data_IF_654146373145
#
_entry.id   IF_654146373145
#
_cell.length_a   1.000
_cell.length_b   1.000
_cell.length_c   1.000
_cell.angle_alpha   90.00
_cell.angle_beta   90.00
_cell.angle_gamma   90.00
#
_symmetry.space_group_name_H-M   'P 1'
#
loop_
_entity.id
_entity.type
_entity.pdbx_description
1 polymer ?
#
# COMPACT_ATOMS: atom_id res chain seq x y z
N UNK A 1 -31.80 5.17 -25.81
CA UNK A 1 -30.36 5.17 -25.30
C UNK A 1 -29.02 5.76 -24.81
N UNK A 2 -29.13 7.14 -25.28
CA UNK A 2 -27.97 7.69 -25.50
C UNK A 2 -27.66 8.66 -23.79
N UNK A 3 -28.59 8.72 -23.40
CA UNK A 3 -28.67 9.91 -22.06
C UNK A 3 -27.87 8.51 -20.51
N UNK A 4 -28.60 7.48 -20.96
CA UNK A 4 -27.79 6.52 -19.58
C UNK A 4 -26.14 6.34 -19.33
N UNK A 5 -26.17 6.28 -20.42
CA UNK A 5 -24.43 6.08 -20.57
C UNK A 5 -23.68 7.37 -20.04
N UNK A 6 -24.18 8.53 -20.50
CA UNK A 6 -22.91 9.83 -19.81
C UNK A 6 -23.13 9.76 -17.97
N UNK A 7 -24.12 9.65 -17.71
CA UNK A 7 -24.67 9.51 -16.09
C UNK A 7 -23.19 8.29 -15.83
N UNK A 8 -23.18 7.25 -15.87
CA UNK A 8 -22.34 6.29 -15.32
C UNK A 8 -21.18 6.79 -15.61
N UNK A 9 -20.29 7.29 -16.53
CA UNK A 9 -18.61 7.81 -16.68
C UNK A 9 -18.89 9.01 -15.39
N UNK A 10 -19.74 10.10 -15.24
CA UNK A 10 -19.79 10.70 -14.30
C UNK A 10 -19.93 10.35 -12.80
N UNK A 11 -20.32 9.73 -12.30
CA UNK A 11 -20.88 8.52 -11.15
C UNK A 11 -18.91 8.20 -10.77
N UNK A 12 -17.91 7.34 -11.32
CA UNK A 12 -16.77 7.09 -11.16
C UNK A 12 -15.64 8.49 -11.14
N UNK A 13 -16.32 9.42 -11.64
CA UNK A 13 -15.15 10.57 -11.24
C UNK A 13 -15.72 11.75 -10.30
N UNK A 14 -16.56 11.21 -9.42
CA UNK A 14 -17.27 11.48 -8.04
C UNK A 14 -16.58 10.59 -7.34
N UNK A 15 -16.40 9.00 -7.56
CA UNK A 15 -15.86 8.21 -6.37
C UNK A 15 -14.30 8.27 -6.90
N UNK A 16 -13.97 9.16 -7.49
CA UNK A 16 -12.39 9.14 -7.63
C UNK A 16 -11.98 10.29 -6.66
N UNK A 17 -12.73 11.23 -6.25
CA UNK A 17 -13.03 12.22 -5.00
C UNK A 17 -12.00 11.89 -3.59
N UNK A 18 -13.54 10.35 -3.72
CA UNK A 18 -12.87 9.72 -2.39
C UNK A 18 -11.99 9.78 -2.01
N UNK A 19 -10.53 9.69 -2.55
CA UNK A 19 -9.36 9.56 -2.51
C UNK A 19 -8.29 10.83 -1.52
N UNK A 20 -9.51 11.97 -1.54
CA UNK A 20 -8.76 13.15 -1.00
C UNK A 20 -9.62 13.59 0.71
N UNK A 21 -9.00 12.82 1.68
CA UNK A 21 -9.80 12.95 3.22
C UNK A 21 -9.55 14.37 3.74
N UNK A 22 -9.00 15.45 3.08
CA UNK A 22 -8.87 16.58 3.06
C UNK A 22 -10.06 17.21 2.28
N UNK A 23 -10.67 16.73 1.90
CA UNK A 23 -11.70 17.47 0.86
C UNK A 23 -13.05 18.08 2.04
N UNK A 24 -13.78 19.09 2.12
CA UNK A 24 -14.44 19.40 3.03
C UNK A 24 -15.59 20.49 2.25
N UNK A 25 -15.06 21.04 1.23
CA UNK A 25 -15.82 21.68 0.42
C UNK A 25 -16.10 21.30 -0.89
N UNK A 26 -16.95 21.32 -1.82
CA UNK A 26 -16.82 20.57 -3.49
C UNK A 26 -17.88 21.83 -3.48
N UNK A 27 -17.99 22.52 -4.98
CA UNK A 27 -18.65 22.66 -5.84
C UNK A 27 -18.54 22.16 -6.85
N UNK A 28 -19.72 21.68 -7.77
CA UNK A 28 -20.13 21.16 -8.93
C UNK A 28 -20.86 21.58 -9.92
N UNK A 29 -21.76 22.78 -9.33
CA UNK A 29 -22.49 23.32 -9.77
C UNK A 29 -22.55 23.95 -11.40
N UNK A 30 -23.01 24.03 -11.93
CA UNK A 30 -23.13 24.18 -13.47
C UNK A 30 -22.78 22.62 -14.62
N UNK A 31 -22.59 21.24 -13.61
CA UNK A 31 -22.43 20.26 -14.36
C UNK A 31 -23.70 19.74 -14.89
N UNK A 32 -23.25 18.82 -16.15
CA UNK A 32 -24.53 18.18 -16.69
C UNK A 32 -25.07 17.28 -15.63
N UNK A 33 -24.55 16.86 -14.62
CA UNK A 33 -24.86 15.80 -13.81
C UNK A 33 -26.32 16.64 -12.72
N UNK A 34 -25.53 18.04 -12.51
CA UNK A 34 -26.30 18.81 -11.23
C UNK A 34 -27.57 19.15 -12.21
N UNK A 35 -27.65 19.44 -13.42
CA UNK A 35 -28.11 19.74 -14.48
C UNK A 35 -29.59 18.94 -14.32
N UNK A 36 -29.46 17.52 -15.14
CA UNK A 36 -29.83 16.51 -15.17
C UNK A 36 -30.85 15.56 -14.67
N UNK A 37 -30.12 15.51 -12.93
CA UNK A 37 -31.23 14.73 -12.18
C UNK A 37 -30.33 15.07 -10.79
N UNK A 38 -30.97 16.48 -10.25
CA UNK A 38 -30.13 17.36 -8.89
C UNK A 38 -30.57 16.42 -7.67
N UNK A 39 -31.30 15.47 -7.38
CA UNK A 39 -31.80 15.15 -5.79
C UNK A 39 -30.71 13.68 -6.23
N UNK A 40 -30.77 13.10 -7.61
CA UNK A 40 -29.81 11.60 -7.62
C UNK A 40 -28.47 12.37 -7.32
N UNK A 41 -28.11 13.11 -7.63
CA UNK A 41 -26.66 13.57 -7.83
C UNK A 41 -26.39 14.22 -6.07
N UNK A 42 -27.07 14.69 -5.78
CA UNK A 42 -26.90 15.04 -4.25
C UNK A 42 -26.79 13.83 -3.26
N UNK A 43 -27.48 13.42 -3.53
CA UNK A 43 -27.73 11.42 -2.34
C UNK A 43 -26.41 10.92 -3.07
N UNK A 44 -25.67 11.04 -4.20
CA UNK A 44 -24.64 10.26 -4.79
C UNK A 44 -23.13 11.14 -3.48
N UNK A 45 -23.55 12.14 -4.23
CA UNK A 45 -21.96 12.65 -3.78
C UNK A 45 -22.28 12.42 -2.02
N UNK A 46 -23.40 12.84 -1.40
CA UNK A 46 -23.80 12.65 0.60
C UNK A 46 -22.89 10.94 0.53
N UNK A 47 -23.59 9.99 -0.47
CA UNK A 47 -23.42 8.65 0.05
C UNK A 47 -21.74 8.62 -0.44
N UNK A 48 -21.04 9.02 -1.39
CA UNK A 48 -19.85 8.66 -1.23
C UNK A 48 -18.61 9.23 -1.10
N UNK A 49 -18.89 10.63 -0.35
CA UNK A 49 -18.19 11.82 -0.08
C UNK A 49 -18.30 11.65 1.57
N UNK A 50 -17.72 10.61 2.13
CA UNK A 50 -18.12 10.97 4.12
C UNK A 50 -17.24 11.96 4.90
N UNK A 51 -16.06 13.14 4.02
CA UNK A 51 -15.52 14.06 4.39
C UNK A 51 -16.26 15.05 3.92
N UNK A 52 -16.84 14.98 3.16
CA UNK A 52 -17.64 16.84 2.17
C UNK A 52 -18.33 17.04 3.68
N UNK A 53 -18.20 18.87 3.72
CA UNK A 53 -19.08 19.11 4.63
C UNK A 53 -20.29 20.37 4.19
N UNK A 54 -19.49 21.15 2.61
CA UNK A 54 -19.85 21.77 1.72
C UNK A 54 -20.18 21.18 0.49
N UNK A 55 -22.04 21.01 0.05
CA UNK A 55 -21.82 20.64 -1.60
C UNK A 55 -22.57 21.91 -1.90
N UNK A 56 -21.85 22.75 -2.73
CA UNK A 56 -22.46 23.40 -3.62
C UNK A 56 -22.97 24.67 -2.82
N UNK A 57 -22.09 24.92 -2.11
CA UNK A 57 -22.11 26.23 -1.05
C UNK A 57 -23.35 25.95 0.17
N UNK A 58 -24.03 24.91 -0.01
CA UNK A 58 -24.72 24.15 1.28
C UNK A 58 -23.97 23.52 2.08
N UNK A 59 -24.71 23.19 3.68
CA UNK A 59 -24.00 22.48 4.63
C UNK A 59 -24.61 21.50 4.14
N UNK A 60 -24.05 20.58 4.28
CA UNK A 60 -24.52 19.16 5.11
C UNK A 60 -24.96 18.98 6.14
N UNK A 61 -26.07 18.57 6.56
CA UNK A 61 -26.97 18.08 7.69
C UNK A 61 -26.32 16.67 7.96
N UNK A 62 -26.63 15.95 8.69
CA UNK A 62 -25.69 14.85 9.19
C UNK A 62 -27.75 14.14 8.93
N UNK A 63 -28.32 14.29 9.29
CA UNK A 63 -29.22 13.58 8.62
C UNK A 63 -30.14 13.61 7.31
N UNK A 64 -29.56 14.61 6.36
CA UNK A 64 -29.55 14.54 5.49
C UNK A 64 -28.40 13.52 4.50
N UNK A 65 -27.22 13.14 5.55
CA UNK A 65 -25.81 12.46 4.88
C UNK A 65 -26.71 10.68 5.51
N UNK A 66 -27.39 10.50 6.40
CA UNK A 66 -27.74 8.86 6.54
C UNK A 66 -29.11 8.80 5.70
N UNK A 67 -29.50 9.32 5.65
CA UNK A 67 -31.07 9.54 4.21
C UNK A 67 -30.16 9.20 2.84
N UNK A 68 -29.35 9.69 2.33
CA UNK A 68 -28.36 10.03 1.11
C UNK A 68 -27.92 8.51 1.26
N UNK A 69 -27.14 7.64 2.37
CA UNK A 69 -26.79 6.25 2.50
C UNK A 69 -27.77 5.29 2.29
N UNK A 70 -28.85 5.41 3.10
CA UNK A 70 -30.14 4.73 2.84
C UNK A 70 -30.51 4.76 1.44
N UNK A 71 -30.65 5.68 0.68
CA UNK A 71 -31.57 5.98 -0.18
C UNK A 71 -30.62 5.90 -1.52
N UNK A 72 -28.74 5.86 -1.33
CA UNK A 72 -27.97 5.94 -2.49
C UNK A 72 -27.24 4.94 -2.89
N UNK A 73 -27.58 3.82 -1.79
CA UNK A 73 -26.40 2.34 -2.38
C UNK A 73 -27.21 1.59 -2.99
N UNK A 74 -26.60 0.89 -3.50
CA UNK A 74 -26.60 -0.40 -4.51
C UNK A 74 -25.72 -0.89 -3.76
N UNK A 75 -26.32 -1.57 -2.64
CA UNK A 75 -25.27 -2.77 -2.22
C UNK A 75 -24.01 -3.07 -2.95
N UNK A 76 -24.07 -3.60 -3.84
CA UNK A 76 -23.27 -4.13 -5.05
C UNK A 76 -21.72 -3.00 -5.29
N UNK A 77 -22.66 -1.72 -5.51
CA UNK A 77 -21.56 -0.70 -5.98
C UNK A 77 -20.46 0.14 -4.55
N UNK A 78 -20.96 -0.19 -3.49
CA UNK A 78 -20.00 0.25 -2.53
C UNK A 78 -19.32 -1.51 -2.22
N UNK A 79 -19.78 -2.55 -1.86
CA UNK A 79 -18.72 -3.75 -1.99
C UNK A 79 -17.93 -3.26 -2.70
N UNK A 80 -17.97 -3.01 -4.34
CA UNK A 80 -17.09 -3.14 -5.30
C UNK A 80 -15.99 -2.08 -5.20
N UNK A 81 -16.52 -0.67 -4.81
CA UNK A 81 -15.47 0.20 -4.07
C UNK A 81 -14.48 -0.27 -3.23
N UNK A 82 -15.20 -0.89 -1.68
CA UNK A 82 -14.08 -1.12 -0.76
C UNK A 82 -13.13 -1.83 -1.09
N UNK A 83 -13.39 -3.14 -2.01
CA UNK A 83 -13.00 -3.95 -2.49
C UNK A 83 -11.77 -3.47 -3.29
N UNK A 84 -11.82 -2.90 -4.21
CA UNK A 84 -10.83 -1.73 -4.66
C UNK A 84 -10.06 -1.34 -4.00
N UNK A 85 -10.12 -0.34 -3.21
CA UNK A 85 -9.60 0.36 -1.88
C UNK A 85 -8.53 -0.41 -0.87
N UNK A 86 -9.37 -2.04 -0.27
CA UNK A 86 -8.63 -2.62 0.06
C UNK A 86 -7.42 -3.20 -0.70
N UNK A 87 -7.77 -3.45 -1.96
CA UNK A 87 -6.86 -3.98 -2.61
C UNK A 87 -5.86 -2.65 -3.49
N UNK A 88 -5.95 -1.44 -3.45
CA UNK A 88 -4.86 -0.42 -3.48
C UNK A 88 -4.30 0.05 -2.23
N UNK A 89 -4.65 -0.01 -0.68
CA UNK A 89 -4.03 -0.28 0.19
C UNK A 89 -3.00 -1.45 0.34
N UNK A 90 -3.36 -2.40 0.55
CA UNK A 90 -2.28 -3.45 0.41
C UNK A 90 -1.40 -3.62 -0.82
N UNK A 91 -1.82 -2.87 -2.22
CA UNK A 91 -0.46 -2.62 -2.68
C UNK A 91 0.10 -1.54 -2.38
N UNK A 92 -0.23 -1.04 -1.80
CA UNK A 92 0.59 0.65 -1.48
C UNK A 92 1.51 0.06 -0.20
N UNK A 93 0.73 -0.57 1.05
CA UNK A 93 1.38 -0.97 2.19
C UNK A 93 2.58 -2.21 1.83
N UNK A 94 2.43 -3.22 0.76
CA UNK A 94 3.58 -3.87 0.21
C UNK A 94 4.65 -3.02 -0.55
N UNK A 95 4.19 -2.30 -1.47
CA UNK A 95 5.18 -0.87 -1.86
C UNK A 95 6.16 -0.31 -1.12
N UNK A 96 5.53 0.13 -0.04
CA UNK A 96 5.97 1.05 1.18
C UNK A 96 6.98 0.22 1.82
N UNK A 97 6.30 -1.12 2.44
CA UNK A 97 7.29 -1.83 3.03
C UNK A 97 8.70 -2.43 2.16
N UNK A 98 8.34 -2.64 0.79
CA UNK A 98 9.91 -2.89 -0.43
C UNK A 98 10.71 -1.68 -0.26
N UNK A 99 10.15 -0.81 -0.33
CA UNK A 99 10.77 0.77 -0.14
C UNK A 99 11.68 0.75 0.87
N UNK A 100 10.88 0.81 1.97
CA UNK A 100 11.50 0.66 3.32
C UNK A 100 12.51 -0.06 3.69
N UNK A 101 12.20 -1.50 3.39
CA UNK A 101 13.42 -2.76 3.71
C UNK A 101 14.69 -2.43 2.53
N UNK A 102 14.10 -2.17 1.54
CA UNK A 102 15.35 -1.64 0.66
C UNK A 102 16.56 -0.48 1.24
N UNK A 103 15.89 0.67 1.55
CA UNK A 103 16.51 1.68 2.54
C UNK A 103 17.49 0.84 3.33
N UNK A 104 16.51 0.08 4.25
CA UNK A 104 17.62 -0.51 5.37
C UNK A 104 18.87 -1.02 4.65
N UNK A 105 18.93 -1.88 3.54
CA UNK A 105 20.08 -2.50 2.97
C UNK A 105 20.55 -1.77 2.25
N UNK A 106 20.14 -0.87 1.36
CA UNK A 106 21.29 0.02 1.48
C UNK A 106 21.94 1.17 2.03
N UNK A 107 21.72 1.33 3.48
CA UNK A 107 21.82 1.73 4.59
C UNK A 107 23.17 1.48 5.28
N UNK A 108 23.02 -0.28 5.15
CA UNK A 108 24.23 -1.20 6.03
C UNK A 108 25.00 -1.75 4.66
N UNK A 109 24.80 -0.84 3.41
CA UNK A 109 25.63 -1.55 2.58
C UNK A 109 25.51 -2.96 1.71
N UNK A 110 24.45 -3.39 1.84
CA UNK A 110 24.09 -5.16 1.47
C UNK A 110 22.91 -5.24 0.49
N UNK A 111 22.68 -4.08 -0.25
CA UNK A 111 21.73 -3.72 -1.16
C UNK A 111 21.74 -4.69 -2.40
N UNK A 112 22.80 -5.90 -2.56
CA UNK A 112 23.07 -6.53 -3.60
C UNK A 112 22.47 -7.99 -3.33
N UNK A 113 22.61 -7.99 -2.04
CA UNK A 113 21.82 -9.18 -1.65
C UNK A 113 20.50 -9.71 -2.01
N UNK A 114 19.75 -8.01 -2.24
CA UNK A 114 18.41 -8.45 -2.98
C UNK A 114 18.30 -8.32 -4.29
N UNK A 115 19.18 -8.28 -5.28
CA UNK A 115 18.86 -7.97 -6.64
C UNK A 115 19.85 -9.06 -7.56
N UNK A 116 20.88 -9.55 -6.38
CA UNK A 116 22.11 -10.44 -6.96
C UNK A 116 21.56 -11.27 -8.13
N UNK A 117 20.40 -12.16 -7.44
CA UNK A 117 19.77 -13.71 -8.36
C UNK A 117 19.31 -12.68 -9.46
N UNK A 118 18.43 -12.06 -9.08
CA UNK A 118 17.36 -11.36 -10.70
C UNK A 118 18.82 -10.97 -11.47
N UNK A 119 19.68 -10.34 -10.72
CA UNK A 119 20.88 -9.57 -12.11
C UNK A 119 21.64 -10.47 -12.54
N UNK A 120 22.14 -11.83 -12.04
CA UNK A 120 22.68 -12.84 -12.02
C UNK A 120 21.89 -13.65 -13.60
N UNK A 121 20.51 -13.75 -13.52
CA UNK A 121 19.66 -13.96 -14.52
C UNK A 121 19.18 -13.06 -15.91
N UNK A 122 19.16 -11.78 -15.65
CA UNK A 122 19.00 -10.96 -16.71
C UNK A 122 20.78 -10.69 -17.44
N UNK A 123 21.68 -10.72 -16.92
CA UNK A 123 22.59 -10.87 -17.62
C UNK A 123 22.96 -11.91 -18.43
N UNK A 124 22.48 -13.74 -18.04
CA UNK A 124 22.92 -14.58 -18.93
C UNK A 124 21.95 -14.73 -20.14
N UNK A 125 22.61 -14.52 -21.23
CA UNK A 125 21.79 -14.39 -22.62
C UNK A 125 21.54 -16.02 -22.85
N UNK A 126 21.83 -17.33 -22.44
CA UNK A 126 21.78 -18.67 -22.27
C UNK A 126 20.59 -18.66 -21.51
N UNK A 127 20.60 -18.78 -20.41
CA UNK A 127 19.10 -18.80 -19.66
C UNK A 127 18.10 -18.74 -20.02
N UNK A 128 17.57 -18.09 -21.02
CA UNK A 128 16.79 -17.85 -21.48
C UNK A 128 16.32 -18.21 -23.11
N UNK A 129 17.74 -19.13 -23.36
CA UNK A 129 17.17 -20.75 -23.92
C UNK A 129 17.09 -21.77 -23.78
N UNK A 130 17.45 -22.13 -22.76
CA UNK A 130 17.50 -22.81 -21.49
C UNK A 130 16.39 -23.33 -20.84
N UNK A 131 15.57 -22.45 -20.10
CA UNK A 131 14.59 -22.34 -19.84
C UNK A 131 13.39 -23.02 -19.64
N UNK A 132 13.32 -23.69 -21.13
CA UNK A 132 12.20 -24.30 -21.92
C UNK A 132 12.66 -25.92 -21.81
N UNK A 133 14.19 -26.31 -21.42
CA UNK A 133 14.38 -27.74 -21.37
C UNK A 133 13.63 -28.56 -20.16
N UNK A 134 12.99 -29.75 -20.61
CA UNK A 134 12.26 -30.49 -19.43
C UNK A 134 13.75 -30.75 -18.40
N UNK A 135 12.94 -30.65 -16.73
CA UNK A 135 13.12 -30.73 -15.32
C UNK A 135 13.97 -29.66 -15.43
N UNK A 136 14.64 -28.63 -15.92
CA UNK A 136 15.41 -27.18 -15.37
C UNK A 136 14.56 -26.23 -14.72
N UNK A 137 12.97 -26.07 -14.66
CA UNK A 137 12.15 -25.71 -14.41
C UNK A 137 12.63 -25.83 -12.60
N UNK A 138 12.21 -27.36 -12.67
CA UNK A 138 12.23 -27.76 -11.06
C UNK A 138 13.49 -27.28 -10.29
N UNK A 139 14.73 -27.46 -10.78
CA UNK A 139 16.17 -27.14 -10.32
C UNK A 139 16.23 -25.60 -9.94
N UNK A 140 15.64 -25.16 -11.25
CA UNK A 140 15.73 -23.43 -11.31
C UNK A 140 14.37 -22.71 -9.71
N UNK A 141 13.80 -23.53 -9.67
CA UNK A 141 13.37 -23.15 -8.46
C UNK A 141 13.45 -23.45 -7.59
N UNK A 142 14.27 -25.14 -7.13
CA UNK A 142 15.54 -25.35 -5.71
C UNK A 142 16.44 -24.32 -5.87
N UNK A 143 16.80 -23.87 -6.79
CA UNK A 143 18.39 -23.24 -6.38
C UNK A 143 17.71 -21.72 -6.02
N UNK A 144 16.79 -20.83 -6.49
CA UNK A 144 16.00 -20.05 -6.19
C UNK A 144 15.83 -19.89 -4.64
N UNK A 145 15.19 -20.81 -4.64
CA UNK A 145 14.51 -21.11 -2.51
C UNK A 145 16.06 -20.95 -1.93
N UNK A 146 16.77 -22.51 -2.31
CA UNK A 146 18.15 -21.88 -1.55
C UNK A 146 18.99 -21.03 -1.59
N UNK A 147 19.26 -20.29 -2.45
CA UNK A 147 20.14 -18.77 -2.80
C UNK A 147 18.92 -17.77 -1.71
N UNK A 148 17.16 -17.62 -1.88
CA UNK A 148 17.16 -16.68 -1.08
C UNK A 148 17.19 -17.23 0.23
N UNK A 149 17.07 -17.92 0.80
CA UNK A 149 17.56 -18.82 2.14
C UNK A 149 18.89 -18.12 2.14
N UNK A 150 20.03 -18.36 2.11
CA UNK A 150 21.36 -17.75 2.26
C UNK A 150 21.03 -16.47 1.84
N UNK A 151 20.80 -15.40 0.92
CA UNK A 151 20.29 -14.34 1.00
C UNK A 151 19.48 -13.43 2.51
N UNK A 152 18.44 -14.45 2.72
CA UNK A 152 17.83 -13.84 4.20
C UNK A 152 18.61 -14.24 5.11
N UNK A 153 19.47 -15.01 5.33
CA UNK A 153 20.54 -15.58 6.26
C UNK A 153 22.12 -13.90 6.25
N UNK A 154 22.32 -13.98 4.92
CA UNK A 154 23.16 -12.71 4.97
C UNK A 154 22.59 -11.54 5.69
N UNK A 155 21.27 -11.41 4.94
CA UNK A 155 20.86 -9.72 5.66
C UNK A 155 20.45 -9.49 6.98
N UNK A 156 20.19 -10.83 7.56
CA UNK A 156 19.92 -10.66 8.90
C UNK A 156 21.04 -10.68 9.77
N UNK A 157 22.08 -11.42 9.22
CA UNK A 157 23.55 -11.00 9.97
C UNK A 157 23.92 -9.57 9.94
N UNK A 158 23.66 -9.35 8.40
CA UNK A 158 24.44 -7.75 8.17
C UNK A 158 23.77 -6.53 8.75
N UNK A 159 22.59 -7.04 8.63
CA UNK A 159 21.81 -5.78 9.73
C UNK A 159 22.16 -5.82 11.10
N UNK A 160 22.39 -6.92 11.47
CA UNK A 160 22.36 -7.43 13.03
C UNK A 160 24.15 -6.48 13.35
N UNK A 161 24.58 -6.64 12.41
CA UNK A 161 25.93 -6.44 12.56
C UNK A 161 26.44 -4.67 12.62
N UNK A 162 25.63 -4.31 11.21
CA UNK A 162 24.92 -2.86 10.92
C UNK A 162 24.51 -1.95 12.33
N UNK A 163 23.69 -2.61 13.01
CA UNK A 163 22.78 -1.90 13.97
C UNK A 163 24.10 -1.79 15.24
N UNK A 164 24.54 -3.23 15.59
CA UNK A 164 25.39 -3.33 16.76
C UNK A 164 26.97 -1.77 16.27
N UNK A 165 27.09 -1.86 15.10
CA UNK A 165 28.20 -0.38 15.09
C UNK A 165 27.39 0.70 15.01
N UNK A 166 26.88 0.96 14.60
CA UNK A 166 26.34 2.93 14.69
C UNK A 166 25.48 2.53 15.57
N UNK A 167 24.74 1.84 17.03
CA UNK A 167 24.82 2.42 18.14
C UNK A 167 26.25 2.84 18.96
N UNK A 168 27.28 1.84 18.71
CA UNK A 168 28.28 2.27 19.44
C UNK A 168 29.08 2.96 18.30
N UNK A 169 28.75 3.62 17.63
CA UNK A 169 29.27 5.19 16.72
C UNK A 169 28.33 6.33 17.08
N UNK A 170 27.23 5.80 17.88
CA UNK A 170 26.52 6.74 18.11
C UNK A 170 26.34 7.04 19.82
N UNK A 171 27.06 6.40 20.31
CA UNK A 171 27.49 6.74 22.09
C UNK A 171 28.09 8.18 22.28
N UNK A 172 27.55 8.94 22.84
CA UNK A 172 28.65 9.83 22.99
C UNK A 172 30.16 9.75 24.07
N UNK A 173 31.59 9.60 23.11
CA UNK A 173 32.58 9.14 23.48
C UNK A 173 32.66 9.57 25.45
N UNK A 174 32.72 8.60 25.72
CA UNK A 174 32.61 8.68 27.43
C UNK A 174 31.85 7.77 28.16
N UNK A 175 32.97 6.87 28.70
CA UNK A 175 32.96 5.77 29.44
C UNK A 175 33.84 4.41 29.18
N UNK A 176 34.84 4.33 29.22
CA UNK A 176 35.66 3.35 29.36
C UNK A 176 34.76 2.23 30.31
N UNK A 177 34.67 1.06 30.46
CA UNK A 177 34.54 0.27 31.10
C UNK A 177 34.25 -1.41 30.27
N UNK A 178 34.64 -2.59 30.08
CA UNK A 178 34.17 -3.57 29.80
C UNK A 178 32.95 -4.08 30.79
N UNK A 179 31.97 -4.22 30.29
CA UNK A 179 30.78 -5.22 31.06
C UNK A 179 30.30 -5.80 29.71
N UNK A 180 30.08 -6.99 29.45
CA UNK A 180 29.17 -7.53 27.94
C UNK A 180 27.64 -7.83 29.05
N UNK A 181 26.82 -7.12 28.49
CA UNK A 181 25.73 -7.21 28.97
C UNK A 181 24.92 -7.97 27.95
N UNK A 182 24.41 -8.97 28.70
CA UNK A 182 23.75 -10.25 28.04
C UNK A 182 22.47 -10.15 27.29
N UNK A 183 22.09 -10.88 25.95
CA UNK A 183 21.05 -10.38 25.09
C UNK A 183 20.25 -11.24 25.73
N UNK A 184 18.95 -10.38 26.68
CA UNK A 184 18.04 -11.33 27.00
C UNK A 184 16.42 -10.71 25.93
N UNK A 185 15.71 -11.96 26.00
CA UNK A 185 15.03 -11.75 25.31
C UNK A 185 13.93 -10.91 25.29
N UNK A 186 13.10 -10.12 23.92
CA UNK A 186 11.94 -10.02 24.42
C UNK A 186 11.12 -10.70 23.16
N UNK A 187 10.66 -11.99 23.35
CA UNK A 187 9.75 -12.03 23.13
C UNK A 187 8.65 -12.38 24.33
N UNK A 188 7.46 -11.64 24.30
CA UNK A 188 6.15 -12.25 25.15
C UNK A 188 5.23 -10.98 24.57
N UNK A 189 4.60 -12.31 23.88
CA UNK A 189 3.58 -11.98 23.68
C UNK A 189 2.34 -12.00 24.78
N UNK A 190 1.56 -10.77 25.18
CA UNK A 190 0.46 -11.19 25.48
C UNK A 190 -0.75 -10.53 25.05
N UNK A 191 -1.50 -11.98 24.51
CA UNK A 191 -3.21 -11.65 24.60
C UNK A 191 -3.55 -11.61 26.20
N UNK A 192 -4.54 -10.23 25.81
CA UNK A 192 -6.04 -10.30 26.23
C UNK A 192 -6.53 -8.75 26.78
N UNK A 193 -7.46 -8.37 26.04
CA UNK A 193 -8.46 -7.98 26.02
C UNK A 193 -9.06 -7.36 24.46
#
# INVERSE_FOLDING_TARGET
MHEVCACTHYLLQIVYLKRFAALKSLALDGNPMAKAKPEAYRSFCLAFLPHLRFLDYALITPAQRTAAKDAGVTPDLLLLVEEKEMQRKRAREKQEGRTAGMRNLVEANIEVANTLLPTLFDDDQEHAKLKNLPGLPALMESLKTSFSYCCDEFRTAGLLKHNTIVVRAHCPRGLHNTTELPLQARGDSHILM
#
